data_IF_925885585149
#
_entry.id   IF_925885585149
#
_cell.length_a   1.000
_cell.length_b   1.000
_cell.length_c   1.000
_cell.angle_alpha   90.00
_cell.angle_beta   90.00
_cell.angle_gamma   90.00
#
_symmetry.space_group_name_H-M   'P 1'
#
loop_
_entity.id
_entity.type
_entity.pdbx_description
1 polymer ?
#
# COMPACT_ATOMS: atom_id res chain seq x y z
N UNK A 1 4.27 15.26 -29.07
CA UNK A 1 2.99 13.97 -29.29
C UNK A 1 3.07 12.78 -28.69
N UNK A 2 1.92 12.83 -27.50
CA UNK A 2 2.14 11.96 -26.94
C UNK A 2 1.16 10.94 -27.72
N UNK A 3 1.91 9.59 -28.16
CA UNK A 3 0.77 8.86 -28.73
C UNK A 3 0.10 7.88 -27.35
N UNK A 4 -0.59 8.07 -26.71
CA UNK A 4 -1.57 7.79 -26.15
C UNK A 4 -1.24 5.93 -26.49
N UNK A 5 -0.79 5.26 -25.54
CA UNK A 5 -0.95 3.63 -26.12
C UNK A 5 -2.12 3.97 -25.77
N UNK A 6 -3.11 2.80 -26.61
CA UNK A 6 -4.18 2.49 -26.79
C UNK A 6 -3.33 0.89 -25.88
N UNK A 7 -4.18 0.93 -24.54
CA UNK A 7 -3.87 -0.32 -24.26
C UNK A 7 -5.65 -1.05 -24.63
N UNK A 8 -5.21 -1.98 -25.28
CA UNK A 8 -6.47 -2.85 -26.22
C UNK A 8 -7.28 -3.36 -25.09
N UNK A 9 -8.27 -3.55 -24.46
CA UNK A 9 -9.07 -3.86 -23.99
C UNK A 9 -9.81 -5.29 -24.38
N UNK A 10 -9.15 -5.60 -25.49
CA UNK A 10 -9.16 -6.71 -25.76
C UNK A 10 -8.06 -7.78 -25.36
N UNK A 11 -6.82 -6.74 -25.10
CA UNK A 11 -5.86 -8.07 -24.82
C UNK A 11 -6.09 -9.11 -23.56
N UNK A 12 -6.13 -10.52 -23.82
CA UNK A 12 -6.17 -11.16 -23.09
C UNK A 12 -5.52 -11.25 -21.91
N UNK A 13 -4.55 -11.01 -21.93
CA UNK A 13 -3.38 -10.45 -20.82
C UNK A 13 -4.36 -9.74 -19.73
N UNK A 14 -4.64 -8.44 -20.33
CA UNK A 14 -5.76 -7.61 -19.53
C UNK A 14 -6.94 -7.72 -19.18
N UNK A 15 -7.59 -8.55 -19.68
CA UNK A 15 -9.01 -9.08 -19.33
C UNK A 15 -8.52 -10.22 -18.36
N UNK A 16 -7.74 -10.67 -18.13
CA UNK A 16 -7.54 -11.96 -17.49
C UNK A 16 -6.75 -11.43 -15.85
N UNK A 17 -6.17 -10.50 -15.91
CA UNK A 17 -5.63 -9.36 -14.74
C UNK A 17 -6.82 -9.06 -14.23
N UNK A 18 -7.24 -8.14 -15.06
CA UNK A 18 -8.83 -7.22 -14.13
C UNK A 18 -10.27 -8.19 -14.14
N UNK A 19 -10.30 -9.47 -14.22
CA UNK A 19 -10.81 -10.55 -13.94
C UNK A 19 -10.31 -11.59 -12.60
N UNK A 20 -8.90 -11.12 -12.50
CA UNK A 20 -8.27 -11.57 -10.86
C UNK A 20 -7.84 -13.60 -11.48
N UNK A 21 -8.19 -13.88 -12.37
CA UNK A 21 -7.93 -15.24 -12.77
C UNK A 21 -6.78 -15.72 -12.52
N UNK A 22 -5.90 -15.37 -12.20
CA UNK A 22 -4.05 -15.18 -11.91
C UNK A 22 -3.92 -15.17 -10.59
N UNK A 23 -4.50 -14.50 -9.45
CA UNK A 23 -4.71 -13.99 -8.59
C UNK A 23 -4.72 -14.98 -7.19
N UNK A 24 -3.66 -14.58 -6.32
CA UNK A 24 -4.05 -15.15 -4.74
C UNK A 24 -4.38 -14.57 -4.34
N UNK A 25 -5.39 -14.68 -2.85
CA UNK A 25 -4.69 -14.55 -1.70
C UNK A 25 -3.64 -14.70 -0.51
N UNK A 26 -2.78 -13.88 0.37
CA UNK A 26 -2.12 -14.27 0.96
C UNK A 26 -3.09 -14.10 2.30
N UNK A 27 -2.68 -15.34 2.90
CA UNK A 27 -2.79 -15.43 4.74
C UNK A 27 -1.70 -14.74 4.89
N UNK A 28 -1.74 -14.09 6.60
CA UNK A 28 -0.75 -13.06 6.97
C UNK A 28 -1.02 -13.52 8.72
N UNK A 29 -0.36 -14.24 8.89
CA UNK A 29 -0.22 -14.44 10.32
C UNK A 29 0.95 -13.86 11.16
N UNK A 30 0.65 -12.64 12.45
CA UNK A 30 1.75 -12.35 13.19
C UNK A 30 1.70 -13.39 14.40
N UNK A 31 2.89 -13.76 14.02
CA UNK A 31 3.62 -15.00 14.81
C UNK A 31 3.95 -14.41 16.14
N UNK A 32 4.78 -13.42 16.09
CA UNK A 32 5.32 -12.95 17.36
C UNK A 32 4.96 -11.82 17.46
N UNK A 33 5.10 -11.23 18.67
CA UNK A 33 5.23 -9.55 19.03
C UNK A 33 6.32 -8.94 20.68
N UNK A 34 7.07 -8.81 19.92
CA UNK A 34 7.86 -8.09 21.29
C UNK A 34 7.82 -6.86 21.43
N UNK A 35 7.14 -7.04 22.77
CA UNK A 35 7.47 -5.04 23.64
C UNK A 35 5.70 -5.19 23.00
N UNK A 36 5.87 -3.70 23.10
CA UNK A 36 4.14 -3.19 22.97
C UNK A 36 4.69 -2.73 21.13
N UNK A 37 3.76 -3.22 20.28
CA UNK A 37 3.29 -2.33 18.90
C UNK A 37 2.49 -1.13 18.75
N UNK A 38 3.39 -0.09 18.32
CA UNK A 38 2.44 1.37 18.43
C UNK A 38 1.34 1.27 17.48
N UNK A 39 1.21 0.03 16.70
CA UNK A 39 -0.11 0.13 15.79
C UNK A 39 -1.20 -0.69 16.60
N UNK A 40 -0.67 -1.74 16.98
CA UNK A 40 -1.33 -3.00 18.45
C UNK A 40 -2.00 -4.05 17.66
N UNK A 41 -0.97 -4.25 16.96
CA UNK A 41 -0.74 -5.55 16.88
C UNK A 41 -0.84 -6.47 17.74
N UNK A 42 -0.99 -8.00 17.64
CA UNK A 42 -1.24 -8.98 18.48
C UNK A 42 -0.91 -10.41 17.96
N UNK A 43 0.27 -11.15 18.27
CA UNK A 43 0.48 -12.54 17.86
C UNK A 43 -0.71 -13.71 18.17
N UNK A 44 -0.97 -14.39 16.76
CA UNK A 44 -2.38 -15.06 16.61
C UNK A 44 -2.77 -14.36 15.59
N UNK A 45 -2.81 -13.11 15.36
CA UNK A 45 -3.96 -11.94 14.75
C UNK A 45 -3.69 -12.71 13.26
N UNK A 46 -4.82 -12.95 12.23
CA UNK A 46 -4.86 -13.55 10.96
C UNK A 46 -5.02 -12.14 9.76
N UNK A 47 -4.53 -11.77 8.71
CA UNK A 47 -5.20 -10.88 7.67
C UNK A 47 -4.66 -11.54 6.29
N UNK A 48 -5.99 -11.16 5.48
CA UNK A 48 -6.22 -11.59 3.74
C UNK A 48 -5.50 -10.55 2.80
N UNK A 49 -4.03 -9.83 3.28
CA UNK A 49 -3.40 -9.32 2.37
C UNK A 49 -3.32 -9.77 1.07
N UNK A 50 -2.91 -8.79 0.14
CA UNK A 50 -2.72 -8.61 -1.35
C UNK A 50 -1.84 -8.20 -1.49
N UNK A 51 -1.04 -8.13 -3.18
CA UNK A 51 -0.13 -6.98 -3.76
C UNK A 51 -0.86 -5.25 -3.52
N UNK A 52 -2.59 -5.39 -3.33
CA UNK A 52 -3.19 -4.23 -3.65
C UNK A 52 -4.42 -3.97 -2.68
N UNK A 53 -4.24 -5.05 -1.46
CA UNK A 53 -5.13 -4.80 -0.11
C UNK A 53 -4.35 -5.31 1.24
N UNK A 54 -3.94 -4.32 2.02
CA UNK A 54 -3.80 -4.90 2.88
C UNK A 54 -4.27 -5.22 4.12
N UNK A 55 -5.85 -5.36 3.80
CA UNK A 55 -6.54 -5.87 4.87
C UNK A 55 -6.58 -5.30 6.45
N UNK A 56 -6.30 -3.77 6.44
CA UNK A 56 -5.88 -3.47 8.08
C UNK A 56 -4.38 -3.92 8.35
N UNK A 57 -3.75 -4.41 7.90
CA UNK A 57 -1.87 -4.44 8.18
C UNK A 57 -1.61 -2.92 8.55
N UNK A 58 -0.92 -2.75 9.33
CA UNK A 58 0.09 -1.53 9.44
C UNK A 58 0.51 -0.95 8.89
N UNK A 59 1.15 0.15 7.74
CA UNK A 59 1.73 0.42 6.66
C UNK A 59 2.74 0.56 6.53
N UNK A 60 3.72 0.51 7.57
CA UNK A 60 5.03 0.12 7.85
C UNK A 60 4.93 -1.51 7.80
N UNK A 61 4.61 -1.94 8.56
CA UNK A 61 4.19 -3.45 8.26
C UNK A 61 4.33 -4.24 6.79
N UNK A 62 3.05 -3.77 5.97
CA UNK A 62 2.45 -3.94 4.87
C UNK A 62 3.51 -3.88 4.07
N UNK A 63 4.38 -2.38 3.85
CA UNK A 63 5.17 -2.13 2.85
C UNK A 63 6.39 -3.11 3.01
N UNK A 64 6.58 -3.43 4.02
CA UNK A 64 8.11 -4.09 4.46
C UNK A 64 7.93 -5.51 3.40
N UNK A 65 6.71 -6.23 3.60
CA UNK A 65 6.46 -7.60 3.00
C UNK A 65 6.02 -7.30 1.36
N UNK A 66 5.64 -6.18 1.09
CA UNK A 66 4.68 -6.27 -0.12
C UNK A 66 5.68 -6.60 -1.39
N UNK A 67 6.85 -6.56 -1.66
CA UNK A 67 7.56 -7.52 -2.47
C UNK A 67 7.08 -8.87 -2.65
N UNK A 68 6.89 -9.21 -1.88
CA UNK A 68 7.06 -10.77 -1.63
C UNK A 68 5.65 -10.85 -1.68
N UNK A 69 4.75 -10.02 -1.47
CA UNK A 69 3.23 -10.55 -1.56
C UNK A 69 2.59 -10.18 -3.24
N UNK A 70 3.40 -9.25 -3.72
CA UNK A 70 3.52 -9.22 -4.80
C UNK A 70 3.65 -10.79 -5.90
N UNK A 71 4.94 -10.90 -5.42
CA UNK A 71 5.52 -12.44 -5.97
C UNK A 71 4.44 -13.47 -5.66
N UNK A 72 3.74 -13.84 -4.35
CA UNK A 72 2.80 -14.37 -4.09
C UNK A 72 1.61 -14.68 -4.78
N UNK A 73 0.95 -12.78 -5.00
CA UNK A 73 -0.35 -12.78 -5.73
C UNK A 73 -0.33 -13.30 -6.83
N UNK A 74 0.45 -13.25 -7.58
CA UNK A 74 1.07 -13.56 -9.21
C UNK A 74 0.99 -14.93 -9.23
N UNK A 75 1.63 -15.88 -8.06
CA UNK A 75 1.51 -17.22 -8.47
C UNK A 75 3.21 -17.57 -8.54
N UNK A 76 4.20 -16.46 -8.30
CA UNK A 76 5.46 -16.49 -8.03
C UNK A 76 5.66 -17.20 -6.40
N UNK A 77 7.03 -17.24 -6.23
CA UNK A 77 7.85 -18.34 -5.39
C UNK A 77 9.02 -17.79 -4.94
N UNK A 78 9.42 -17.18 -3.96
CA UNK A 78 10.49 -16.65 -3.66
C UNK A 78 11.59 -18.03 -2.81
N UNK A 79 13.24 -17.66 -4.08
CA UNK A 79 14.01 -18.32 -4.03
C UNK A 79 14.95 -18.92 -2.54
N UNK A 80 14.63 -18.22 -2.07
CA UNK A 80 15.12 -18.29 -0.59
C UNK A 80 14.28 -19.26 0.38
N UNK A 81 13.51 -19.02 0.26
CA UNK A 81 12.26 -19.69 0.94
C UNK A 81 12.03 -21.51 0.88
N UNK A 82 12.16 -21.74 2.06
CA UNK A 82 12.02 -23.43 1.97
C UNK A 82 10.58 -23.92 1.48
N UNK A 83 9.52 -23.15 1.44
CA UNK A 83 8.22 -23.30 0.85
C UNK A 83 8.08 -22.34 -0.54
N UNK A 84 7.45 -22.80 -1.46
CA UNK A 84 7.26 -22.64 -2.66
C UNK A 84 5.93 -21.01 -2.50
N UNK A 85 5.40 -21.53 -1.46
CA UNK A 85 4.14 -20.89 -1.39
C UNK A 85 4.09 -20.18 -0.16
N UNK A 86 4.81 -19.99 0.62
CA UNK A 86 5.10 -19.05 1.79
C UNK A 86 6.28 -18.50 1.93
N UNK A 87 6.84 -17.41 3.07
CA UNK A 87 7.86 -17.02 3.58
C UNK A 87 7.59 -15.89 4.64
N UNK A 88 8.42 -15.75 5.24
CA UNK A 88 8.71 -14.71 6.91
C UNK A 88 9.18 -13.80 6.47
N UNK A 89 8.40 -12.68 7.51
CA UNK A 89 8.57 -11.15 7.29
C UNK A 89 9.01 -10.41 8.27
N UNK A 90 9.52 -9.66 8.53
CA UNK A 90 9.30 -8.82 10.18
C UNK A 90 8.87 -7.21 9.76
N UNK A 91 8.54 -6.58 10.61
CA UNK A 91 8.22 -5.55 11.03
C UNK A 91 9.29 -4.38 10.79
N UNK A 92 9.95 -3.44 10.10
CA UNK A 92 11.00 -2.41 10.21
C UNK A 92 10.96 -1.58 11.43
N UNK A 93 10.22 -1.32 12.42
CA UNK A 93 10.46 -0.93 13.29
C UNK A 93 10.90 -1.93 14.78
N UNK A 94 12.44 -2.05 14.70
CA UNK A 94 12.91 -2.91 15.22
C UNK A 94 12.84 -4.63 15.42
N UNK A 95 12.10 -5.38 14.61
CA UNK A 95 11.37 -6.03 14.38
C UNK A 95 10.41 -6.75 15.19
N UNK A 96 10.18 -5.71 16.18
CA UNK A 96 8.80 -5.64 16.79
C UNK A 96 7.77 -7.20 17.05
N UNK A 97 7.25 -6.95 15.23
CA UNK A 97 6.16 -7.86 14.70
C UNK A 97 7.27 -9.03 13.63
N UNK A 98 6.82 -10.08 14.32
CA UNK A 98 7.38 -11.33 12.77
C UNK A 98 5.93 -11.64 12.74
N UNK A 99 6.08 -11.87 11.10
CA UNK A 99 4.67 -12.67 10.67
C UNK A 99 5.22 -13.66 9.61
N UNK A 100 4.36 -14.92 9.57
CA UNK A 100 4.21 -15.90 8.24
C UNK A 100 3.20 -15.85 7.18
N UNK A 101 3.64 -16.09 6.07
CA UNK A 101 3.14 -15.28 5.27
C UNK A 101 2.86 -16.31 4.39
N UNK A 102 1.18 -17.09 4.05
CA UNK A 102 1.15 -18.00 2.86
C UNK A 102 0.04 -17.80 1.71
N UNK A 103 0.35 -18.16 0.74
CA UNK A 103 -0.40 -18.18 -0.40
C UNK A 103 -1.81 -19.38 0.00
N UNK A 104 -2.31 -18.52 -0.67
CA UNK A 104 -4.14 -19.10 -0.75
C UNK A 104 -4.59 -19.20 -1.98
N UNK A 105 -5.22 -20.63 -3.01
CA UNK A 105 -5.98 -20.94 -4.07
C UNK A 105 -7.12 -20.10 -3.73
N UNK A 106 -7.13 -18.60 -5.01
CA UNK A 106 -8.54 -17.84 -5.04
C UNK A 106 -9.21 -18.91 -6.00
N UNK A 107 -10.12 -19.42 -5.11
CA UNK A 107 -11.75 -19.73 -5.69
C UNK A 107 -12.41 -18.49 -6.26
N UNK A 108 -12.37 -17.46 -6.41
CA UNK A 108 -13.27 -16.47 -6.32
C UNK A 108 -12.48 -14.94 -6.65
N UNK A 109 -13.35 -14.31 -8.03
CA UNK A 109 -12.96 -13.13 -7.85
C UNK A 109 -12.68 -11.73 -6.84
N UNK A 110 -11.17 -11.58 -6.82
CA UNK A 110 -10.72 -10.65 -5.78
C UNK A 110 -11.92 -9.61 -5.40
N UNK A 111 -12.48 -9.30 -4.42
CA UNK A 111 -13.56 -8.34 -4.20
C UNK A 111 -12.53 -6.99 -3.65
N UNK A 112 -11.93 -5.99 -4.29
CA UNK A 112 -11.29 -5.04 -3.96
C UNK A 112 -11.47 -4.09 -3.03
N UNK A 113 -12.86 -3.91 -2.68
CA UNK A 113 -13.13 -2.70 -2.07
C UNK A 113 -13.21 -2.63 -0.48
N UNK A 114 -12.71 -3.39 0.33
CA UNK A 114 -12.62 -3.20 1.80
C UNK A 114 -11.75 -2.15 1.91
N UNK A 115 -11.95 -0.71 2.37
CA UNK A 115 -10.87 0.93 2.33
C UNK A 115 -10.60 0.09 3.85
N UNK A 116 -9.28 -0.34 4.63
CA UNK A 116 -9.48 -0.54 6.32
C UNK A 116 -9.35 0.64 6.72
N UNK A 117 -10.13 0.49 7.98
CA UNK A 117 -10.69 1.86 8.73
C UNK A 117 -8.88 2.75 9.27
N UNK A 118 -8.55 3.84 9.24
CA UNK A 118 -7.85 4.52 9.27
C UNK A 118 -7.65 4.75 11.07
N UNK A 119 -6.57 3.97 11.41
CA UNK A 119 -6.29 4.09 12.53
C UNK A 119 -5.36 5.04 13.27
N UNK A 120 -6.02 6.01 14.02
CA UNK A 120 -5.55 7.21 14.87
C UNK A 120 -4.04 7.03 15.85
N UNK A 121 -2.82 7.59 14.81
CA UNK A 121 -1.81 7.53 15.61
C UNK A 121 -1.22 8.48 16.84
N UNK A 122 -2.26 9.73 17.07
CA UNK A 122 -1.91 11.02 17.60
C UNK A 122 -1.76 10.19 18.60
N UNK A 123 -0.92 10.91 19.93
CA UNK A 123 -0.82 10.28 21.38
C UNK A 123 -0.17 9.41 21.47
N UNK A 124 0.75 8.50 20.40
CA UNK A 124 1.30 7.24 20.45
C UNK A 124 2.71 7.07 20.53
N UNK A 125 3.39 8.50 20.84
CA UNK A 125 4.36 9.17 20.63
C UNK A 125 5.49 9.21 19.78
N UNK A 126 4.66 9.50 18.50
CA UNK A 126 4.71 10.03 16.98
C UNK A 126 4.52 11.72 17.00
N UNK A 127 5.63 12.22 17.64
CA UNK A 127 5.15 13.66 17.65
C UNK A 127 4.76 14.79 16.26
N UNK A 128 5.21 14.41 15.48
CA UNK A 128 5.34 14.33 13.78
C UNK A 128 3.59 14.40 13.59
N UNK A 129 3.38 13.29 13.65
CA UNK A 129 1.87 12.52 13.51
C UNK A 129 0.41 13.08 14.27
N UNK A 130 1.00 13.65 15.20
CA UNK A 130 0.32 14.39 16.45
C UNK A 130 0.15 15.91 16.25
N UNK A 131 1.48 16.66 15.04
CA UNK A 131 1.28 17.96 14.71
C UNK A 131 0.65 17.82 12.91
N UNK A 132 1.21 17.13 12.23
CA UNK A 132 1.25 16.93 11.00
C UNK A 132 0.61 15.70 10.22
N UNK A 133 -0.29 16.10 9.29
CA UNK A 133 -0.85 14.96 8.61
C UNK A 133 -0.39 14.88 6.81
N UNK A 134 0.03 13.93 6.14
CA UNK A 134 0.29 13.89 4.76
C UNK A 134 -1.22 13.64 4.05
N UNK A 135 -1.80 14.61 2.86
CA UNK A 135 -3.14 14.38 2.14
C UNK A 135 -2.86 14.29 0.78
N UNK A 136 -3.26 12.99 -0.02
CA UNK A 136 -3.08 12.59 -0.74
C UNK A 136 -4.33 13.35 -1.74
N UNK A 137 -4.19 13.70 -3.00
CA UNK A 137 -5.07 14.11 -3.87
C UNK A 137 -4.71 13.79 -5.17
N UNK A 138 -5.64 13.23 -5.54
CA UNK A 138 -5.43 12.20 -7.18
C UNK A 138 -5.80 13.51 -7.98
N UNK A 139 -4.89 13.56 -8.99
CA UNK A 139 -5.06 14.88 -9.89
C UNK A 139 -5.45 14.52 -11.36
N UNK A 140 -4.80 13.48 -11.72
CA UNK A 140 -5.49 13.27 -13.12
C UNK A 140 -5.46 11.02 -13.20
N UNK A 141 -6.26 10.89 -14.42
CA UNK A 141 -6.36 8.98 -14.59
C UNK A 141 -6.28 8.94 -16.13
N UNK A 142 -5.77 8.77 -16.67
CA UNK A 142 -5.31 8.39 -17.83
C UNK A 142 -6.75 7.69 -18.78
N UNK A 143 -7.10 6.35 -17.71
CA UNK A 143 -7.55 5.38 -17.71
C UNK A 143 -8.50 4.72 -16.71
N UNK A 144 -8.69 3.70 -16.37
CA UNK A 144 -9.59 3.36 -15.37
C UNK A 144 -9.08 2.66 -14.48
N UNK A 145 -8.66 3.43 -12.55
CA UNK A 145 -8.03 2.74 -11.90
C UNK A 145 -9.13 1.48 -11.34
N UNK A 146 -7.99 0.59 -11.00
CA UNK A 146 -8.42 -0.81 -10.40
C UNK A 146 -9.27 -0.75 -8.98
N UNK A 147 -8.66 -0.14 -8.55
CA UNK A 147 -8.59 0.37 -6.99
C UNK A 147 -10.26 1.33 -6.86
N UNK A 148 -10.59 1.69 -8.35
CA UNK A 148 -11.78 3.01 -8.29
C UNK A 148 -11.50 4.44 -7.87
N UNK A 149 -10.23 4.36 -7.67
CA UNK A 149 -10.29 6.12 -7.54
C UNK A 149 -10.14 7.28 -8.54
N UNK A 150 -10.72 8.35 -8.18
CA UNK A 150 -11.56 9.14 -9.01
C UNK A 150 -10.64 10.09 -8.98
N UNK A 151 -10.31 10.95 -10.05
CA UNK A 151 -9.83 12.73 -10.11
C UNK A 151 -10.46 13.05 -9.06
N UNK A 152 -9.98 14.22 -8.17
CA UNK A 152 -10.52 14.95 -7.13
C UNK A 152 -10.41 13.85 -5.96
N UNK A 153 -10.44 12.53 -5.72
CA UNK A 153 -10.42 11.76 -4.59
C UNK A 153 -9.49 12.30 -3.67
N UNK A 154 -9.38 12.52 -2.38
CA UNK A 154 -8.62 13.24 -0.83
C UNK A 154 -8.95 12.03 -0.21
N UNK A 155 -7.34 11.74 0.42
CA UNK A 155 -7.35 11.26 1.16
C UNK A 155 -6.11 11.25 2.30
N UNK A 156 -6.10 11.38 3.76
CA UNK A 156 -5.11 10.93 4.20
C UNK A 156 -3.95 9.63 4.75
N UNK A 157 -2.67 9.52 4.29
CA UNK A 157 -2.04 8.58 4.77
C UNK A 157 -1.25 9.08 5.65
N UNK A 158 -0.40 7.87 6.07
CA UNK A 158 0.74 7.81 7.08
C UNK A 158 1.30 6.73 7.22
N UNK A 159 3.10 6.39 8.19
CA UNK A 159 3.75 4.90 8.01
C UNK A 159 2.94 4.04 8.30
N UNK A 160 1.78 4.56 9.24
CA UNK A 160 1.13 3.14 9.48
C UNK A 160 -0.45 2.74 9.17
N UNK A 161 -0.67 3.85 8.70
CA UNK A 161 -1.92 3.75 7.34
C UNK A 161 -2.05 4.08 6.02
N UNK A 162 -2.45 3.06 5.51
CA UNK A 162 -2.21 3.14 4.16
C UNK A 162 -3.69 4.15 3.61
N UNK A 163 -4.54 4.09 4.42
CA UNK A 163 -5.59 4.61 4.10
C UNK A 163 -6.67 4.60 2.85
N UNK A 164 -6.92 5.84 1.88
CA UNK A 164 -7.72 5.42 0.41
C UNK A 164 -6.57 4.38 0.02
N UNK A 165 -5.59 4.53 -0.50
CA UNK A 165 -5.00 3.86 -1.59
C UNK A 165 -4.69 2.10 -1.59
N UNK A 166 -4.47 1.84 -2.75
CA UNK A 166 -4.18 0.42 -2.76
C UNK A 166 -2.71 0.22 -2.45
N UNK A 167 -2.12 -1.31 -2.38
CA UNK A 167 -0.94 -1.37 -2.26
C UNK A 167 -0.01 -1.14 -2.92
N UNK A 168 0.23 -0.91 -4.79
CA UNK A 168 0.75 -0.26 -5.85
C UNK A 168 1.05 0.75 -5.46
N UNK A 169 -0.17 1.53 -5.21
CA UNK A 169 -0.47 3.68 -5.20
C UNK A 169 0.42 3.93 -3.68
N UNK A 170 0.28 2.89 -2.31
CA UNK A 170 0.73 3.32 -1.02
C UNK A 170 2.31 2.88 -0.97
N UNK A 171 2.84 1.75 -2.13
CA UNK A 171 4.40 1.28 -1.98
C UNK A 171 4.78 2.80 -2.39
N UNK A 172 4.38 3.74 -3.62
CA UNK A 172 5.08 4.67 -4.13
C UNK A 172 5.05 5.43 -3.38
N UNK A 173 3.65 6.21 -2.74
CA UNK A 173 3.62 7.45 -1.47
C UNK A 173 4.52 6.77 -0.15
N UNK A 174 5.14 6.17 0.24
CA UNK A 174 5.72 5.80 1.79
C UNK A 174 6.67 5.94 1.71
N UNK A 175 7.56 6.43 0.57
CA UNK A 175 8.86 6.95 -0.44
C UNK A 175 8.63 8.43 0.47
N UNK A 176 7.52 9.12 -0.29
CA UNK A 176 7.39 10.59 0.09
C UNK A 176 6.67 11.01 1.45
N UNK A 177 5.89 10.04 2.42
CA UNK A 177 5.42 10.10 3.30
C UNK A 177 6.57 10.63 4.60
N UNK A 178 7.56 9.62 4.76
CA UNK A 178 8.73 9.72 5.65
C UNK A 178 9.47 11.08 5.05
N UNK A 179 9.76 11.08 4.00
CA UNK A 179 10.22 12.57 3.20
C UNK A 179 9.38 13.93 4.06
N UNK A 180 8.33 14.25 3.48
CA UNK A 180 7.74 15.01 3.75
C UNK A 180 7.49 15.19 5.67
N UNK A 181 7.19 14.33 6.34
CA UNK A 181 7.04 14.15 8.01
C UNK A 181 8.09 14.69 8.62
N UNK A 182 9.47 14.59 8.11
CA UNK A 182 10.72 14.98 8.07
C UNK A 182 11.08 16.56 7.49
N UNK A 183 9.85 16.90 7.24
CA UNK A 183 10.02 18.49 6.87
C UNK A 183 11.15 18.97 5.48
N UNK A 184 11.16 17.81 4.84
CA UNK A 184 12.30 17.46 3.82
C UNK A 184 11.51 18.34 2.41
N UNK A 185 11.52 19.09 1.55
CA UNK A 185 10.86 19.25 0.58
C UNK A 185 11.68 18.85 -0.94
N UNK A 186 11.60 17.97 -1.89
CA UNK A 186 12.40 17.10 -2.18
C UNK A 186 12.59 18.39 -3.74
N UNK A 187 13.75 18.81 -4.21
CA UNK A 187 14.43 19.76 -5.10
C UNK A 187 13.35 20.12 -6.34
N UNK A 188 12.92 18.95 -6.39
CA UNK A 188 11.95 19.34 -8.10
C UNK A 188 10.24 19.04 -7.54
N UNK A 189 9.85 19.46 -6.26
CA UNK A 189 9.02 19.70 -6.05
C UNK A 189 8.66 21.34 -6.17
N UNK A 190 7.12 21.43 -6.89
CA UNK A 190 6.77 22.82 -7.35
C UNK A 190 6.14 23.79 -6.58
N UNK A 191 5.95 23.36 -5.16
CA UNK A 191 5.44 23.92 -4.05
C UNK A 191 6.05 23.18 -2.63
N UNK A 192 6.48 24.00 -1.74
CA UNK A 192 7.20 23.31 -0.14
C UNK A 192 6.25 22.80 0.05
N UNK A 193 7.08 21.82 0.81
CA UNK A 193 6.03 20.86 1.66
C UNK A 193 4.23 19.48 0.89
N UNK A 194 5.48 19.52 -0.20
CA UNK A 194 4.60 18.93 -1.56
C UNK A 194 5.16 18.15 -2.44
N UNK A 195 4.89 17.07 -2.81
CA UNK A 195 5.29 16.21 -4.04
C UNK A 195 3.97 15.66 -4.57
N UNK A 196 4.49 16.04 -6.13
CA UNK A 196 3.70 15.25 -7.14
C UNK A 196 4.58 14.26 -7.82
N UNK A 197 3.63 12.91 -8.05
CA UNK A 197 4.04 11.72 -9.02
C UNK A 197 3.48 10.83 -9.75
N UNK A 198 3.58 9.95 -9.94
CA UNK A 198 2.73 9.13 -10.87
C UNK A 198 2.83 7.45 -9.80
N UNK A 199 1.51 7.01 -9.72
CA UNK A 199 1.32 5.36 -9.45
C UNK A 199 2.17 4.43 -10.52
N UNK A 200 2.71 3.91 -9.77
CA UNK A 200 3.58 2.64 -10.79
C UNK A 200 2.57 1.86 -11.40
N UNK A 201 1.15 1.83 -11.43
CA UNK A 201 0.19 1.11 -12.42
C UNK A 201 0.70 1.77 -13.69
N UNK A 202 1.12 1.34 -14.85
CA UNK A 202 1.26 1.73 -16.35
C UNK A 202 0.03 1.83 -17.09
N UNK A 203 -1.00 1.27 -16.60
CA UNK A 203 -1.88 1.00 -17.04
C UNK A 203 -2.99 2.33 -16.62
N UNK A 204 -3.30 2.71 -15.66
CA UNK A 204 -3.77 3.64 -14.76
C UNK A 204 -3.27 4.89 -15.32
N UNK A 205 -1.99 5.17 -14.91
CA UNK A 205 -1.19 6.14 -15.12
C UNK A 205 -1.77 7.78 -14.29
N UNK A 206 -2.23 6.99 -13.27
CA UNK A 206 -2.68 7.89 -12.23
C UNK A 206 -1.67 8.95 -11.51
N UNK A 207 -1.60 10.05 -11.65
CA UNK A 207 -1.04 11.12 -11.12
C UNK A 207 -1.81 11.86 -9.98
N UNK A 208 -1.03 11.97 -9.19
CA UNK A 208 -1.41 12.60 -7.48
C UNK A 208 -0.34 13.54 -6.95
N UNK A 209 -0.96 14.31 -6.27
CA UNK A 209 -0.38 15.64 -5.10
C UNK A 209 -0.09 14.78 -3.68
N UNK A 210 0.73 14.43 -3.15
CA UNK A 210 1.05 14.87 -1.77
C UNK A 210 1.04 15.93 -0.95
N UNK A 211 0.30 16.51 -0.10
CA UNK A 211 0.68 17.68 0.83
C UNK A 211 1.06 17.05 2.39
N UNK A 212 1.99 18.55 3.25
CA UNK A 212 2.32 18.00 4.51
C UNK A 212 1.07 19.07 4.96
N UNK A 213 0.22 18.95 5.73
CA UNK A 213 -1.14 19.96 6.53
C UNK A 213 -0.79 19.76 7.68
N UNK A 214 -0.53 21.10 8.57
CA UNK A 214 -0.63 21.04 10.18
C UNK A 214 -1.98 20.61 10.31
N UNK A 215 -2.78 20.19 11.61
CA UNK A 215 -4.16 19.51 11.92
C UNK A 215 -4.30 20.47 13.16
N UNK A 216 -5.48 20.76 11.95
CA UNK A 216 -6.84 21.91 12.94
C UNK A 216 -6.53 21.26 14.49
N UNK A 217 -6.58 21.95 15.19
CA UNK A 217 -6.92 21.93 16.56
C UNK A 217 -8.03 21.13 17.22
#
# INVERSE_FOLDING_TARGET
MNEKRQWDENNEMVAKILKGENCYYQEVTITKVTGECPYGHKAGEQYRATALNSDGLCGSLYKAIHASLVTLHYGGSLLWEKSPDSFTGVCPEMEKVRVEVRRLEQKKPMRLKTKPPFKKMTGKGFPTLDKYRVMVEVLDIAHRCYWSHRVGDTFEVDPFNVGGACGLLYGQLYHFISTLLTGVTPAWASQEHSVTAVCPDTYDQLSFRMVLEERQK
#
